data_IF_142565298158
#
_entry.id   IF_142565298158
#
_cell.length_a   1.000
_cell.length_b   1.000
_cell.length_c   1.000
_cell.angle_alpha   90.00
_cell.angle_beta   90.00
_cell.angle_gamma   90.00
#
_symmetry.space_group_name_H-M   'P 1'
#
loop_
_entity.id
_entity.type
_entity.pdbx_description
1 polymer ?
#
# COMPACT_ATOMS: atom_id res chain seq x y z
N UNK A 1 -20.90 34.58 25.30
CA UNK A 1 -19.85 33.80 24.12
C UNK A 1 -20.24 32.50 24.31
N UNK A 2 -20.94 31.39 23.38
CA UNK A 2 -20.88 30.69 23.66
C UNK A 2 -19.75 29.72 23.09
N UNK A 3 -19.10 29.04 24.42
CA UNK A 3 -17.50 28.11 24.20
C UNK A 3 -18.32 27.29 22.38
N UNK A 4 -17.59 27.68 21.47
CA UNK A 4 -17.43 26.39 20.32
C UNK A 4 -16.81 25.38 20.89
N UNK A 5 -17.30 24.31 21.24
CA UNK A 5 -17.03 23.18 21.79
C UNK A 5 -16.61 22.37 20.03
N UNK A 6 -14.92 22.31 20.34
CA UNK A 6 -14.59 21.55 18.97
C UNK A 6 -14.96 19.99 19.20
N UNK A 7 -15.37 19.46 18.13
CA UNK A 7 -15.57 18.01 18.17
C UNK A 7 -14.25 17.39 18.51
N UNK A 8 -14.18 16.62 19.39
CA UNK A 8 -12.94 15.72 20.32
C UNK A 8 -12.74 14.69 19.28
N UNK A 9 -11.31 14.44 18.76
CA UNK A 9 -11.17 13.12 17.90
C UNK A 9 -11.43 12.00 18.64
N UNK A 10 -11.96 11.20 17.55
CA UNK A 10 -12.09 10.09 18.02
C UNK A 10 -11.05 9.06 18.21
N UNK A 11 -11.63 7.91 18.44
CA UNK A 11 -10.41 6.69 18.69
C UNK A 11 -9.78 6.76 17.44
N UNK A 12 -8.58 6.29 17.11
CA UNK A 12 -7.86 5.32 15.56
C UNK A 12 -8.44 4.35 14.92
N UNK A 13 -9.37 3.45 15.72
CA UNK A 13 -9.65 2.14 15.49
C UNK A 13 -11.09 2.39 16.69
N UNK A 14 -12.25 2.18 15.84
CA UNK A 14 -13.56 1.17 16.75
C UNK A 14 -13.36 0.24 17.74
N UNK A 15 -13.83 0.10 18.70
CA UNK A 15 -13.19 -1.15 19.54
C UNK A 15 -13.33 -2.54 18.75
N UNK A 16 -14.31 -2.57 17.52
CA UNK A 16 -14.34 -3.57 16.97
C UNK A 16 -13.37 -3.61 15.60
N UNK A 17 -12.23 -2.57 15.39
CA UNK A 17 -11.43 -2.34 14.38
C UNK A 17 -10.16 -2.59 15.10
N UNK A 18 -10.12 -2.68 16.38
CA UNK A 18 -9.08 -3.19 17.38
C UNK A 18 -9.05 -4.62 17.38
N UNK A 19 -9.93 -5.24 17.44
CA UNK A 19 -10.21 -7.01 17.83
C UNK A 19 -9.98 -7.26 16.58
N UNK A 20 -10.51 -7.06 15.32
CA UNK A 20 -9.83 -7.15 14.06
C UNK A 20 -8.58 -6.94 13.76
N UNK A 21 -8.16 -5.60 14.10
CA UNK A 21 -6.55 -5.56 14.27
C UNK A 21 -5.35 -6.85 14.71
N UNK A 22 -5.80 -7.10 16.07
CA UNK A 22 -5.19 -7.72 16.89
C UNK A 22 -5.60 -9.45 16.32
N UNK A 23 -6.81 -9.82 15.74
CA UNK A 23 -7.29 -10.87 15.03
C UNK A 23 -5.81 -11.24 13.66
N UNK A 24 -5.77 -10.29 13.06
CA UNK A 24 -5.04 -10.40 12.38
C UNK A 24 -3.48 -10.15 12.67
N UNK A 25 -3.10 -9.47 13.43
CA UNK A 25 -1.76 -10.02 14.01
C UNK A 25 -1.55 -11.30 14.58
N UNK A 26 -2.35 -11.77 15.26
CA UNK A 26 -1.78 -12.99 15.97
C UNK A 26 -2.50 -13.75 14.60
N UNK A 27 -2.90 -13.72 13.63
CA UNK A 27 -3.36 -14.55 12.35
C UNK A 27 -1.57 -14.58 11.77
N UNK A 28 -1.07 -13.85 11.47
CA UNK A 28 -0.06 -13.20 10.80
C UNK A 28 1.34 -13.86 11.46
N UNK A 29 1.62 -13.28 12.78
CA UNK A 29 2.34 -13.56 13.35
C UNK A 29 2.49 -15.00 14.43
N UNK A 30 1.32 -16.17 14.74
CA UNK A 30 0.94 -16.34 15.55
C UNK A 30 1.14 -17.85 14.54
N UNK A 31 -0.72 -17.91 14.13
CA UNK A 31 -1.63 -18.72 13.40
C UNK A 31 -1.09 -19.29 12.54
N UNK A 32 -0.33 -18.38 11.75
CA UNK A 32 0.15 -19.14 10.23
C UNK A 32 1.65 -19.85 10.16
N UNK A 33 2.43 -19.47 11.42
CA UNK A 33 3.60 -20.40 11.26
C UNK A 33 3.37 -21.52 12.42
N UNK A 34 1.88 -21.51 13.13
CA UNK A 34 1.98 -22.49 13.61
C UNK A 34 1.32 -23.84 12.69
N UNK A 35 0.94 -23.14 11.65
CA UNK A 35 0.46 -23.95 10.82
C UNK A 35 1.22 -24.43 9.47
N UNK A 36 2.50 -23.83 9.35
CA UNK A 36 3.23 -24.22 8.37
C UNK A 36 4.22 -25.07 9.23
N UNK A 37 4.74 -24.51 10.38
CA UNK A 37 6.11 -25.64 11.23
C UNK A 37 5.11 -27.21 11.61
N UNK A 38 3.97 -27.14 12.54
CA UNK A 38 3.79 -27.97 13.54
C UNK A 38 2.91 -28.67 13.29
N UNK A 39 1.87 -28.11 12.20
CA UNK A 39 0.77 -28.99 11.29
C UNK A 39 1.56 -29.72 10.33
N UNK A 40 1.16 -31.19 10.24
CA UNK A 40 1.74 -32.32 9.49
C UNK A 40 0.95 -32.11 8.39
N UNK A 41 1.92 -32.05 7.26
CA UNK A 41 1.86 -31.97 5.46
C UNK A 41 0.53 -32.28 4.99
N UNK A 42 0.02 -33.72 5.79
CA UNK A 42 -0.87 -34.51 5.02
C UNK A 42 -2.47 -33.82 5.91
N UNK A 43 -2.30 -32.88 6.77
CA UNK A 43 -3.00 -32.39 7.01
C UNK A 43 -4.27 -31.00 5.96
N UNK A 44 -5.05 -30.87 6.05
CA UNK A 44 -6.35 -30.03 5.15
C UNK A 44 -5.94 -28.53 6.14
N UNK A 45 -5.23 -28.54 7.09
CA UNK A 45 -4.75 -26.93 7.87
C UNK A 45 -3.33 -26.95 7.60
N UNK A 46 -2.65 -27.65 7.19
CA UNK A 46 -1.19 -27.17 6.60
C UNK A 46 -0.51 -25.99 6.03
N UNK A 47 -0.07 -25.31 6.19
CA UNK A 47 0.42 -24.06 5.08
C UNK A 47 1.37 -24.07 4.66
N UNK A 48 1.14 -24.78 3.41
CA UNK A 48 2.53 -25.13 2.03
C UNK A 48 3.51 -23.56 2.28
N UNK A 49 4.69 -24.14 2.45
CA UNK A 49 6.25 -23.49 2.02
C UNK A 49 5.44 -21.85 0.25
N UNK A 50 5.18 -22.83 -0.66
CA UNK A 50 4.07 -22.37 -1.46
C UNK A 50 2.91 -21.20 -1.15
N UNK A 51 2.39 -21.78 -0.27
CA UNK A 51 1.22 -21.01 0.57
C UNK A 51 1.94 -19.50 1.34
N UNK A 52 2.79 -19.55 2.15
CA UNK A 52 3.78 -18.77 2.33
C UNK A 52 4.18 -17.96 1.63
N UNK A 53 5.22 -18.51 0.79
CA UNK A 53 5.89 -17.80 -0.23
C UNK A 53 4.96 -16.49 -1.35
N UNK A 54 3.91 -16.89 -1.59
CA UNK A 54 2.85 -16.33 -2.42
C UNK A 54 1.80 -15.26 -1.44
N UNK A 55 1.58 -15.84 -0.22
CA UNK A 55 1.13 -14.63 0.95
C UNK A 55 1.73 -13.59 1.33
N UNK A 56 2.81 -14.00 1.49
CA UNK A 56 3.99 -13.36 1.56
C UNK A 56 4.35 -12.46 0.93
N UNK A 57 4.80 -12.43 -0.96
CA UNK A 57 4.89 -11.94 -1.94
C UNK A 57 3.56 -10.90 -2.43
N UNK A 58 2.27 -11.42 -1.53
CA UNK A 58 0.81 -10.60 -1.66
C UNK A 58 0.92 -9.20 -0.71
N UNK A 59 1.00 -9.77 0.27
CA UNK A 59 1.57 -8.94 1.98
C UNK A 59 2.78 -7.19 1.21
N UNK A 60 3.72 -7.89 0.54
CA UNK A 60 4.23 -6.73 -0.15
C UNK A 60 3.33 -6.14 -0.94
N UNK A 61 2.92 -6.68 -1.90
CA UNK A 61 1.82 -5.94 -2.83
C UNK A 61 1.07 -5.07 -2.55
N UNK A 62 0.17 -5.40 -1.32
CA UNK A 62 -0.89 -4.57 -0.45
C UNK A 62 0.33 -3.66 -0.11
N UNK A 63 1.16 -3.77 0.26
CA UNK A 63 1.82 -2.64 0.82
C UNK A 63 2.11 -1.44 0.25
N UNK A 64 2.09 -1.87 -1.28
CA UNK A 64 2.32 -0.76 -2.16
C UNK A 64 1.02 -0.38 -2.78
N UNK A 65 0.16 -1.22 -2.84
CA UNK A 65 -1.84 -0.69 -2.85
C UNK A 65 -1.93 0.57 -1.88
N UNK A 66 -1.93 0.16 -0.43
CA UNK A 66 -1.96 1.13 0.22
C UNK A 66 -1.37 2.61 0.20
N UNK A 67 0.34 2.54 0.11
CA UNK A 67 1.00 3.47 -0.23
C UNK A 67 0.11 4.07 -1.55
N UNK A 68 -0.11 3.78 -2.96
CA UNK A 68 -0.92 4.46 -3.52
C UNK A 68 -1.43 4.85 -3.17
N UNK A 69 -2.67 4.43 -2.55
CA UNK A 69 -4.18 4.69 -1.67
C UNK A 69 -3.42 6.16 -0.86
N UNK A 70 -2.71 6.17 -0.22
CA UNK A 70 -2.06 7.53 0.53
C UNK A 70 -2.28 8.40 -0.50
N UNK A 71 -2.19 8.81 -2.08
CA UNK A 71 -1.79 9.72 -3.02
C UNK A 71 -2.59 9.06 -3.88
N UNK A 72 -2.65 8.71 -3.99
CA UNK A 72 -4.24 8.68 -5.52
C UNK A 72 -5.47 8.77 -4.66
N UNK A 73 -5.69 7.75 -3.82
CA UNK A 73 -7.36 7.79 -3.00
C UNK A 73 -7.47 9.38 -2.19
N UNK A 74 -6.56 9.35 -1.04
CA UNK A 74 -7.00 10.65 -0.53
C UNK A 74 -6.46 12.29 -0.94
N UNK A 75 -5.33 11.82 -2.43
CA UNK A 75 -4.92 13.53 -2.56
C UNK A 75 -5.18 13.67 -4.19
N UNK A 76 -5.99 13.01 -4.37
CA UNK A 76 -6.51 12.59 -6.18
C UNK A 76 -5.71 12.21 -7.16
N UNK A 77 -3.83 12.53 -6.67
CA UNK A 77 -3.19 11.67 -7.24
C UNK A 77 -2.51 10.54 -8.00
N UNK A 78 -2.88 10.21 -9.22
CA UNK A 78 -2.73 8.90 -9.61
C UNK A 78 -1.39 9.28 -10.07
N UNK A 79 -0.33 8.33 -9.83
CA UNK A 79 0.94 8.23 -10.38
C UNK A 79 1.13 6.70 -10.71
N UNK A 80 2.48 6.89 -11.84
CA UNK A 80 2.58 5.40 -12.78
C UNK A 80 4.16 5.54 -12.03
N UNK A 81 4.41 5.78 -11.19
CA UNK A 81 6.22 5.38 -10.44
C UNK A 81 6.16 4.76 -9.06
N UNK A 82 5.10 3.89 -8.70
CA UNK A 82 5.47 3.03 -7.62
C UNK A 82 6.52 1.56 -7.64
N UNK A 83 6.35 1.36 -9.22
CA UNK A 83 7.24 -0.14 -9.16
C UNK A 83 8.73 0.55 -9.02
N UNK A 84 8.99 1.96 -9.58
CA UNK A 84 10.40 2.15 -9.65
C UNK A 84 10.98 2.47 -8.33
N UNK A 85 9.75 3.03 -6.90
CA UNK A 85 9.91 2.90 -5.73
C UNK A 85 10.46 1.66 -5.21
N UNK A 86 9.45 0.80 -4.94
CA UNK A 86 9.45 -0.94 -4.98
C UNK A 86 10.68 -1.20 -5.62
N UNK A 87 10.94 -1.20 -6.50
CA UNK A 87 12.39 -1.83 -7.25
C UNK A 87 13.49 -1.11 -6.16
N UNK A 88 13.79 -0.12 -6.13
CA UNK A 88 14.82 0.88 -5.79
C UNK A 88 14.82 -0.09 -3.97
N UNK A 89 13.94 -0.15 -3.54
CA UNK A 89 13.93 -1.07 -2.25
C UNK A 89 14.71 -2.61 -2.05
N UNK A 90 13.96 -3.15 -3.16
CA UNK A 90 14.82 -4.24 -3.74
C UNK A 90 15.77 -4.74 -3.30
N UNK A 91 16.03 -3.68 -5.02
CA UNK A 91 17.74 -3.37 -5.20
C UNK A 91 18.75 -2.99 -3.74
N UNK A 92 18.09 -1.82 -2.77
CA UNK A 92 19.17 -1.88 -1.87
C UNK A 92 19.15 -3.04 -1.05
N UNK A 93 17.98 -3.80 -1.00
CA UNK A 93 18.15 -5.50 0.28
C UNK A 93 18.78 -6.32 -1.05
N UNK A 94 18.67 -6.27 -2.35
CA UNK A 94 19.49 -6.89 -2.89
C UNK A 94 20.73 -6.89 -3.07
N UNK A 95 21.55 -6.01 -3.13
CA UNK A 95 22.58 -5.45 -3.05
C UNK A 95 23.51 -5.99 -2.08
N UNK A 96 22.96 -6.01 -0.64
CA UNK A 96 23.26 -6.36 0.58
C UNK A 96 23.24 -8.08 0.68
N UNK A 97 21.96 -8.78 0.23
CA UNK A 97 21.95 -10.27 0.42
C UNK A 97 23.29 -10.66 -0.85
N UNK A 98 23.30 -9.73 -2.23
CA UNK A 98 24.90 -10.30 -3.03
C UNK A 98 25.92 -10.25 -2.77
N UNK A 99 26.18 -9.46 -1.24
CA UNK A 99 27.30 -9.40 -0.99
C UNK A 99 27.55 -10.49 0.47
N UNK A 100 26.16 -10.78 0.95
CA UNK A 100 26.01 -11.77 1.86
C UNK A 100 26.48 -13.36 1.18
N UNK A 101 26.56 -13.46 0.44
CA UNK A 101 26.86 -14.57 -0.45
C UNK A 101 28.25 -14.90 -0.36
N UNK A 102 29.34 -14.06 -0.60
CA UNK A 102 30.50 -13.81 -0.59
C UNK A 102 31.54 -15.01 -1.01
N UNK A 103 32.32 -15.86 -0.64
CA UNK A 103 32.82 -17.37 -0.60
C UNK A 103 32.04 -18.54 -1.28
N UNK A 104 30.60 -17.98 -0.75
CA UNK A 104 29.36 -19.13 -0.93
C UNK A 104 29.14 -19.46 -2.28
N UNK A 105 29.61 -18.09 -3.13
CA UNK A 105 28.90 -18.17 -4.45
C UNK A 105 29.96 -19.14 -5.28
N UNK A 106 29.30 -19.46 -6.59
CA UNK A 106 30.16 -20.42 -7.57
C UNK A 106 31.35 -19.90 -8.11
N UNK A 107 31.89 -18.45 -7.79
CA UNK A 107 33.04 -17.73 -8.55
C UNK A 107 34.27 -17.97 -7.61
N UNK A 108 33.50 -18.41 -5.84
CA UNK A 108 34.44 -18.20 -4.63
C UNK A 108 35.12 -16.47 -4.58
N UNK A 109 34.75 -15.80 -5.29
CA UNK A 109 34.63 -14.75 -4.83
C UNK A 109 34.18 -13.19 -4.07
N UNK A 110 35.30 -12.75 -3.25
CA UNK A 110 34.93 -11.40 -2.53
C UNK A 110 33.55 -10.40 -3.25
N UNK A 111 33.61 -10.56 -4.31
CA UNK A 111 32.81 -10.39 -5.25
C UNK A 111 31.36 -10.97 -5.68
N UNK A 112 30.29 -10.15 -5.65
CA UNK A 112 28.61 -10.69 -6.25
C UNK A 112 29.35 -11.52 -7.86
N UNK A 113 28.74 -13.01 -7.91
CA UNK A 113 29.08 -13.83 -8.69
C UNK A 113 28.67 -12.98 -10.37
N UNK A 114 27.85 -11.89 -10.03
CA UNK A 114 27.16 -11.90 -11.25
C UNK A 114 28.19 -10.83 -12.20
N UNK A 115 29.05 -9.73 -10.87
CA UNK A 115 30.06 -8.95 -11.02
C UNK A 115 31.47 -9.71 -11.91
N UNK A 116 31.76 -10.82 -10.73
CA UNK A 116 32.78 -11.23 -11.86
C UNK A 116 32.27 -12.07 -13.22
N UNK A 117 31.31 -12.54 -13.28
CA UNK A 117 30.52 -13.23 -14.54
C UNK A 117 30.80 -11.88 -15.94
N UNK A 118 30.73 -10.37 -15.55
CA UNK A 118 30.24 -9.29 -16.13
C UNK A 118 32.25 -8.52 -16.16
N UNK A 119 33.57 -9.51 -15.50
CA UNK A 119 34.59 -9.18 -15.38
C UNK A 119 34.90 -8.07 -14.83
N UNK A 120 34.00 -8.12 -13.63
CA UNK A 120 34.46 -6.59 -12.51
C UNK A 120 35.49 -7.17 -12.01
N UNK A 121 36.76 -5.94 -11.70
CA UNK A 121 37.52 -5.99 -11.12
C UNK A 121 37.38 -5.64 -9.25
N UNK A 122 36.48 -4.47 -9.02
CA UNK A 122 36.36 -3.81 -8.18
C UNK A 122 34.83 -3.65 -7.90
N UNK A 123 34.72 -3.02 -6.46
CA UNK A 123 33.26 -3.34 -6.49
C UNK A 123 32.89 -1.44 -6.41
N UNK A 124 31.63 -1.22 -7.41
CA UNK A 124 31.71 0.62 -7.60
C UNK A 124 31.44 1.04 -6.76
N UNK A 125 31.68 2.27 -6.80
CA UNK A 125 31.02 3.49 -5.18
C UNK A 125 29.53 3.25 -4.18
N UNK A 126 28.77 3.19 -5.23
CA UNK A 126 27.09 2.75 -5.09
C UNK A 126 27.24 1.60 -4.46
N UNK A 127 28.30 0.70 -4.40
CA UNK A 127 28.14 -0.80 -3.29
C UNK A 127 29.14 -0.47 -2.04
N UNK A 128 29.35 0.94 -1.91
CA UNK A 128 30.65 1.04 -0.51
C UNK A 128 29.85 0.32 1.11
N UNK A 129 28.54 0.79 0.82
CA UNK A 129 27.50 0.20 2.26
C UNK A 129 26.97 -1.26 2.44
N UNK A 130 27.17 -1.47 0.91
CA UNK A 130 26.43 -2.76 0.68
C UNK A 130 26.74 -4.31 1.42
N UNK A 131 27.83 -3.74 2.53
CA UNK A 131 27.81 -5.47 3.65
C UNK A 131 26.93 -4.89 4.86
N UNK A 132 26.66 -3.23 4.93
CA UNK A 132 26.20 -3.29 6.42
C UNK A 132 24.55 -3.26 6.49
N UNK A 133 24.70 -4.16 7.42
CA UNK A 133 22.92 -4.56 7.64
C UNK A 133 22.16 -2.91 7.73
N UNK A 134 22.80 -2.45 8.96
CA UNK A 134 22.04 -0.96 9.28
C UNK A 134 22.01 -0.36 8.21
N UNK A 135 23.27 0.09 7.35
CA UNK A 135 23.20 1.01 6.30
C UNK A 135 22.51 0.65 4.88
N UNK A 136 22.01 -0.35 5.17
CA UNK A 136 20.98 -0.64 3.79
C UNK A 136 19.77 -0.51 4.53
N UNK A 137 18.93 -0.69 5.81
CA UNK A 137 17.80 -0.20 5.97
C UNK A 137 17.54 1.31 5.83
N UNK A 138 18.69 1.74 6.17
CA UNK A 138 18.83 3.46 5.66
C UNK A 138 18.68 3.87 4.61
N UNK A 139 19.45 2.95 3.67
CA UNK A 139 19.20 3.34 1.97
C UNK A 139 17.74 3.11 1.86
N UNK A 140 17.41 1.88 2.05
CA UNK A 140 15.78 1.64 1.71
C UNK A 140 14.77 2.78 2.07
N UNK A 141 15.39 3.19 2.81
CA UNK A 141 14.11 4.64 3.17
C UNK A 141 14.87 5.99 2.53
N UNK A 142 16.09 6.48 2.60
CA UNK A 142 16.72 7.34 2.18
C UNK A 142 16.29 7.50 0.74
N UNK A 143 17.04 6.41 -0.14
CA UNK A 143 16.79 6.39 -1.74
C UNK A 143 15.85 6.18 -2.79
N UNK A 144 14.79 5.59 -2.24
CA UNK A 144 13.25 6.00 -2.82
C UNK A 144 12.94 7.54 -2.09
N UNK A 145 12.85 8.20 -0.93
CA UNK A 145 12.61 9.11 -0.48
C UNK A 145 13.61 10.46 -0.88
N UNK A 146 14.35 10.38 -0.93
CA UNK A 146 15.11 11.27 -1.83
C UNK A 146 14.75 11.65 -3.04
N UNK A 147 14.67 10.32 -3.77
CA UNK A 147 14.34 10.49 -5.44
C UNK A 147 12.72 10.74 -5.51
N UNK A 148 12.13 10.53 -4.34
CA UNK A 148 10.54 11.22 -4.65
C UNK A 148 10.74 12.59 -4.27
N UNK A 149 11.04 13.02 -3.16
CA UNK A 149 11.67 14.53 -2.90
C UNK A 149 11.82 15.34 -3.94
N UNK A 150 13.00 14.43 -4.20
CA UNK A 150 13.77 15.54 -5.18
C UNK A 150 12.73 15.81 -6.47
N UNK A 151 12.02 14.08 -7.52
CA UNK A 151 11.37 14.67 -8.28
C UNK A 151 9.53 15.47 -7.67
N UNK A 152 9.85 14.92 -6.70
CA UNK A 152 7.95 15.58 -6.39
C UNK A 152 8.24 16.75 -5.88
N UNK A 153 8.84 17.62 -5.45
CA UNK A 153 9.17 18.83 -5.16
C UNK A 153 9.33 19.67 -7.08
N UNK A 154 10.13 19.43 -7.49
CA UNK A 154 9.80 19.94 -9.22
C UNK A 154 8.14 19.59 -9.55
N UNK A 155 8.09 18.59 -9.35
CA UNK A 155 6.62 18.21 -10.26
C UNK A 155 5.55 19.43 -9.37
N UNK A 156 5.35 18.98 -7.92
CA UNK A 156 4.50 19.92 -7.43
C UNK A 156 4.53 21.56 -7.22
N UNK A 157 6.09 21.69 -7.67
CA UNK A 157 5.94 23.08 -7.59
C UNK A 157 5.81 24.09 -8.95
N UNK A 158 6.49 22.97 -9.90
CA UNK A 158 5.20 23.60 -11.46
C UNK A 158 3.61 23.60 -10.98
N UNK A 159 3.44 23.05 -10.20
CA UNK A 159 1.72 22.49 -9.92
C UNK A 159 1.24 21.73 -11.56
N UNK A 160 1.65 20.64 -11.70
CA UNK A 160 1.78 19.58 -13.08
C UNK A 160 0.82 19.08 -12.30
N UNK A 161 -0.88 18.65 -12.31
CA UNK A 161 -2.12 18.15 -12.20
C UNK A 161 -2.52 17.24 -12.89
N UNK A 162 -3.12 16.31 -12.49
CA UNK A 162 -4.11 15.02 -13.02
C UNK A 162 -3.08 14.35 -13.56
N UNK A 163 -3.49 13.81 -15.24
CA UNK A 163 -2.78 12.51 -15.95
C UNK A 163 -1.18 13.00 -16.18
N UNK A 164 -1.03 14.42 -16.39
CA UNK A 164 0.91 15.16 -16.27
C UNK A 164 1.50 14.34 -15.50
N UNK A 165 1.08 14.49 -14.41
CA UNK A 165 1.92 13.79 -13.49
C UNK A 165 2.23 12.05 -13.26
N UNK A 166 1.16 11.44 -13.81
CA UNK A 166 1.23 9.92 -13.95
C UNK A 166 2.08 9.70 -15.38
N UNK A 167 1.88 10.66 -16.23
CA UNK A 167 2.70 10.51 -17.42
C UNK A 167 4.24 10.37 -16.86
N UNK A 168 4.56 11.79 -16.33
CA UNK A 168 5.89 12.10 -16.15
C UNK A 168 6.42 11.31 -15.22
N UNK A 169 5.51 10.63 -14.07
CA UNK A 169 5.83 9.86 -13.41
C UNK A 169 6.64 8.62 -14.25
N UNK A 170 6.15 7.83 -14.94
CA UNK A 170 5.96 7.07 -15.81
C UNK A 170 7.13 7.12 -16.69
N UNK A 171 7.50 8.23 -17.38
CA UNK A 171 8.74 8.78 -17.75
C UNK A 171 9.75 8.32 -16.86
N UNK A 172 10.19 9.21 -15.37
CA UNK A 172 10.78 8.85 -14.63
C UNK A 172 11.26 7.56 -14.62
N UNK A 173 10.63 6.66 -14.22
CA UNK A 173 10.20 5.04 -13.91
C UNK A 173 10.84 4.32 -15.44
N UNK A 174 10.79 4.67 -16.26
CA UNK A 174 11.36 3.62 -17.61
C UNK A 174 12.60 4.30 -17.82
N UNK A 175 12.89 5.99 -17.51
CA UNK A 175 14.43 5.66 -17.50
C UNK A 175 15.21 5.40 -16.73
N UNK A 176 14.49 5.10 -15.85
CA UNK A 176 15.38 4.28 -14.63
C UNK A 176 15.49 2.88 -14.83
N UNK A 177 14.69 2.74 -15.18
CA UNK A 177 14.51 0.84 -15.72
C UNK A 177 15.38 0.67 -16.84
N UNK A 178 15.88 1.59 -17.59
CA UNK A 178 16.69 1.70 -18.84
C UNK A 178 17.98 1.38 -18.47
N UNK A 179 18.20 2.26 -17.16
CA UNK A 179 19.72 2.83 -16.38
C UNK A 179 19.89 1.16 -15.88
N UNK A 180 19.06 0.68 -15.09
CA UNK A 180 19.56 -0.59 -14.34
C UNK A 180 19.63 -1.73 -15.61
N UNK A 181 18.89 -1.90 -16.56
CA UNK A 181 18.94 -2.94 -17.59
C UNK A 181 20.63 -3.13 -18.43
N UNK A 182 21.24 -1.41 -17.89
CA UNK A 182 22.79 -1.10 -18.52
C UNK A 182 23.38 -2.50 -17.67
N UNK A 183 24.36 -3.32 -17.66
CA UNK A 183 25.32 -4.16 -17.37
C UNK A 183 26.81 -3.28 -16.97
N UNK A 184 26.77 -2.26 -17.46
CA UNK A 184 27.95 -1.64 -16.95
C UNK A 184 27.51 -0.77 -15.38
N UNK A 185 26.66 -0.99 -15.58
CA UNK A 185 26.05 0.06 -13.56
C UNK A 185 26.16 -0.61 -12.56
N UNK A 186 26.10 -2.15 -12.65
CA UNK A 186 26.48 -2.81 -11.60
C UNK A 186 25.55 -3.24 -10.98
N UNK A 187 24.22 -2.75 -11.40
CA UNK A 187 22.57 -3.67 -11.19
C UNK A 187 22.42 -5.02 -11.98
N UNK A 188 23.20 -5.58 -12.07
CA UNK A 188 22.79 -7.01 -12.79
C UNK A 188 22.37 -6.99 -14.21
N UNK A 189 22.03 -5.89 -14.49
CA UNK A 189 21.12 -5.76 -16.36
C UNK A 189 20.19 -6.40 -16.48
N UNK A 190 19.80 -7.10 -17.35
CA UNK A 190 18.59 -8.11 -17.67
C UNK A 190 18.23 -8.79 -16.31
N UNK A 191 19.51 -9.98 -15.65
CA UNK A 191 18.97 -10.76 -15.17
C UNK A 191 18.93 -10.04 -13.84
N UNK A 192 19.53 -9.04 -13.19
CA UNK A 192 19.03 -8.78 -12.18
C UNK A 192 19.60 -9.46 -10.53
N UNK A 193 19.08 -9.07 -9.88
CA UNK A 193 20.13 -10.41 -8.29
C UNK A 193 19.28 -11.65 -8.52
N UNK A 194 20.00 -12.87 -8.18
CA UNK A 194 19.06 -14.02 -7.83
C UNK A 194 20.20 -14.66 -7.20
N UNK A 195 19.81 -16.25 -6.48
CA UNK A 195 20.91 -16.61 -6.10
C UNK A 195 20.89 -16.36 -4.29
N UNK A 196 20.20 -15.58 -3.77
CA UNK A 196 20.64 -15.40 -2.51
C UNK A 196 20.13 -16.24 -1.39
N UNK A 197 21.63 -16.55 -0.90
CA UNK A 197 21.95 -18.04 0.08
C UNK A 197 21.81 -17.87 1.47
N UNK A 198 22.66 -16.04 1.83
CA UNK A 198 21.94 -15.83 3.64
C UNK A 198 21.94 -14.57 3.84
N UNK A 199 21.44 -14.07 4.95
CA UNK A 199 20.53 -12.79 5.19
C UNK A 199 21.06 -12.89 6.99
N UNK A 200 21.91 -11.99 7.51
CA UNK A 200 22.20 -11.68 9.04
C UNK A 200 23.31 -13.34 9.04
N UNK A 201 24.00 -13.51 7.99
CA UNK A 201 25.09 -15.15 8.05
C UNK A 201 23.59 -16.54 8.82
N UNK A 202 22.82 -16.23 8.27
CA UNK A 202 21.45 -17.30 8.67
C UNK A 202 20.67 -17.39 6.93
N UNK A 203 20.65 -18.60 6.70
CA UNK A 203 20.43 -19.54 5.42
C UNK A 203 18.95 -18.99 5.48
N UNK A 204 19.19 -18.36 4.11
CA UNK A 204 17.09 -17.58 3.52
C UNK A 204 16.75 -18.98 3.30
N UNK A 205 17.07 -20.18 2.73
CA UNK A 205 15.93 -21.59 2.44
C UNK A 205 15.68 -22.41 3.49
N UNK A 206 16.00 -21.93 4.70
CA UNK A 206 15.50 -22.03 6.21
C UNK A 206 13.78 -22.27 6.19
N UNK A 207 13.21 -22.99 6.55
CA UNK A 207 11.54 -22.93 7.08
C UNK A 207 11.34 -21.65 8.30
N UNK A 208 12.40 -21.94 9.03
CA UNK A 208 12.04 -20.72 10.00
C UNK A 208 12.16 -19.13 9.74
N UNK A 209 13.21 -19.09 8.48
CA UNK A 209 13.57 -18.25 8.49
C UNK A 209 12.23 -17.87 7.11
N UNK A 210 12.27 -18.16 6.18
CA UNK A 210 10.71 -17.79 5.48
C UNK A 210 9.62 -17.35 6.17
N UNK A 211 9.01 -18.58 7.22
CA UNK A 211 7.96 -18.05 8.21
C UNK A 211 8.56 -16.41 8.97
N UNK A 212 9.86 -16.06 9.43
CA UNK A 212 10.16 -14.89 10.05
C UNK A 212 10.18 -13.77 8.88
N UNK A 213 10.89 -13.86 7.86
CA UNK A 213 10.45 -12.85 6.82
C UNK A 213 8.60 -12.44 6.54
N UNK A 214 7.86 -13.43 6.84
CA UNK A 214 6.47 -13.66 6.04
C UNK A 214 5.79 -13.01 7.62
N UNK A 215 6.39 -13.27 8.76
CA UNK A 215 5.74 -12.59 9.93
C UNK A 215 6.57 -11.10 10.06
N UNK A 216 7.32 -10.82 9.46
CA UNK A 216 7.53 -9.04 9.57
C UNK A 216 7.04 -8.56 8.36
N UNK A 217 6.79 -9.44 7.00
CA UNK A 217 6.25 -8.48 6.07
C UNK A 217 4.68 -8.18 6.60
N UNK A 218 4.07 -9.35 7.11
CA UNK A 218 2.38 -8.90 7.75
C UNK A 218 2.25 -7.66 8.66
N UNK A 219 3.13 -8.18 9.83
CA UNK A 219 3.73 -6.91 11.21
C UNK A 219 3.97 -5.35 10.38
N UNK A 220 4.48 -5.25 8.73
CA UNK A 220 4.89 -4.16 8.33
C UNK A 220 3.15 -3.71 8.02
N UNK A 221 3.30 -4.87 6.93
CA UNK A 221 1.51 -4.45 6.14
C UNK A 221 0.76 -3.70 7.77
N UNK A 222 -0.02 -4.27 8.59
CA UNK A 222 -0.35 -3.89 9.88
C UNK A 222 0.08 -2.51 10.21
N UNK A 223 1.13 -2.43 10.43
CA UNK A 223 2.04 -1.19 11.26
C UNK A 223 1.91 0.27 9.93
N UNK A 224 2.34 0.26 8.80
CA UNK A 224 1.76 1.01 7.62
C UNK A 224 0.30 0.81 7.73
N UNK A 225 -0.75 0.22 7.47
CA UNK A 225 -1.81 0.28 7.73
C UNK A 225 -2.60 1.29 9.05
N UNK A 226 -1.85 1.06 10.10
CA UNK A 226 -2.14 1.96 11.42
C UNK A 226 -1.45 3.31 11.35
N UNK A 227 -0.06 3.30 10.71
CA UNK A 227 0.47 4.57 10.59
C UNK A 227 -0.73 5.62 9.44
N UNK A 228 -1.03 4.53 8.16
CA UNK A 228 -1.21 5.29 7.16
C UNK A 228 -3.32 6.05 7.90
N UNK A 229 -3.71 5.40 8.75
CA UNK A 229 -5.25 5.61 9.17
C UNK A 229 -4.59 6.42 10.65
N UNK A 230 -3.40 6.88 11.14
CA UNK A 230 -3.49 8.17 11.92
C UNK A 230 -3.03 9.45 11.09
N UNK A 231 -2.37 8.91 10.16
CA UNK A 231 -1.72 10.23 9.59
C UNK A 231 -3.04 10.84 8.49
N UNK A 232 -3.75 9.99 7.96
CA UNK A 232 -5.05 10.25 7.21
C UNK A 232 -6.13 10.92 7.95
N UNK A 233 -6.45 10.48 9.38
CA UNK A 233 -7.07 10.82 10.64
C UNK A 233 -6.90 12.15 11.26
N UNK A 234 -5.48 12.69 10.52
CA UNK A 234 -4.82 13.92 11.50
C UNK A 234 -5.36 15.03 10.93
N UNK A 235 -4.99 16.43 11.16
CA UNK A 235 -5.15 17.37 10.25
C UNK A 235 -4.89 17.74 9.07
N UNK A 236 -3.26 17.29 9.19
CA UNK A 236 -2.76 16.72 7.75
C UNK A 236 -4.01 16.20 6.45
N UNK A 237 -4.05 14.86 7.18
CA UNK A 237 -5.11 13.98 6.45
C UNK A 237 -6.24 14.88 5.68
N UNK A 238 -6.75 15.65 6.41
CA UNK A 238 -8.07 16.82 5.94
C UNK A 238 -7.64 17.46 5.18
N UNK A 239 -6.55 17.72 5.19
CA UNK A 239 -5.75 18.96 4.22
C UNK A 239 -5.69 18.46 2.75
N UNK A 240 -5.37 17.00 2.79
CA UNK A 240 -4.99 16.21 1.33
C UNK A 240 -6.12 16.26 1.24
N UNK A 241 -7.49 15.69 1.58
CA UNK A 241 -8.89 15.89 1.33
C UNK A 241 -9.21 16.89 0.34
N UNK A 242 -8.74 17.67 1.24
CA UNK A 242 -9.13 18.92 0.67
C UNK A 242 -8.75 19.59 -0.87
N UNK A 243 -7.54 19.34 -0.52
CA UNK A 243 -6.45 19.68 -1.86
C UNK A 243 -7.25 18.53 -3.10
N UNK A 244 -7.96 17.37 -2.69
CA UNK A 244 -7.93 16.17 -3.75
C UNK A 244 -9.26 17.02 -4.42
N UNK A 245 -10.43 17.74 -3.38
CA UNK A 245 -11.52 18.09 -3.70
C UNK A 245 -11.55 19.48 -4.72
N UNK A 246 -11.00 20.30 -3.99
CA UNK A 246 -10.81 21.48 -4.68
C UNK A 246 -9.13 22.68 -4.41
N UNK A 247 -8.00 21.64 -4.82
CA UNK A 247 -6.82 22.38 -4.44
C UNK A 247 -7.26 23.72 -4.66
N UNK A 248 -7.93 24.72 -5.43
CA UNK A 248 -8.00 25.83 -5.72
C UNK A 248 -8.59 26.38 -4.79
N UNK A 249 -9.20 26.35 -3.64
CA UNK A 249 -10.29 26.75 -2.60
C UNK A 249 -9.79 26.55 -1.42
N UNK A 250 -8.82 25.68 -1.44
CA UNK A 250 -7.45 25.23 -0.64
C UNK A 250 -6.56 26.52 -0.41
N UNK A 251 -6.42 26.89 -1.61
CA UNK A 251 -5.18 27.76 -1.99
C UNK A 251 -5.91 29.17 -1.22
N UNK A 252 -7.38 29.42 -1.83
CA UNK A 252 -7.43 30.14 -1.42
C UNK A 252 -7.61 30.92 0.44
N UNK A 253 -8.33 29.64 0.84
CA UNK A 253 -7.98 29.21 2.49
C UNK A 253 -6.66 29.70 3.15
N UNK A 254 -6.15 30.01 2.35
CA UNK A 254 -4.74 30.13 2.95
C UNK A 254 -3.73 28.95 3.21
N UNK A 255 -3.61 28.10 2.64
CA UNK A 255 -2.90 26.91 2.59
C UNK A 255 -1.88 26.61 1.43
N UNK A 256 -0.85 26.44 1.94
CA UNK A 256 0.00 25.87 0.18
C UNK A 256 0.26 24.15 0.18
N UNK A 257 -0.62 24.16 -0.73
CA UNK A 257 -0.76 22.80 -1.69
C UNK A 257 0.31 21.97 -1.50
N UNK A 258 1.59 22.51 -2.07
CA UNK A 258 3.09 21.87 -2.42
C UNK A 258 3.38 20.90 -1.00
N UNK A 259 3.71 21.53 0.34
CA UNK A 259 4.48 20.55 1.26
C UNK A 259 3.53 19.68 1.60
N UNK A 260 2.11 19.76 1.21
CA UNK A 260 1.06 18.43 1.74
C UNK A 260 0.74 16.91 0.74
N UNK A 261 1.58 17.81 -0.58
CA UNK A 261 1.38 16.66 -2.04
C UNK A 261 3.08 16.38 -2.03
N UNK A 262 3.70 16.66 -1.67
CA UNK A 262 5.09 15.97 -1.32
C UNK A 262 5.61 15.31 -0.32
N UNK A 263 5.09 15.61 0.84
CA UNK A 263 5.09 14.79 1.86
C UNK A 263 4.48 13.26 2.05
N UNK A 264 3.13 13.66 1.12
CA UNK A 264 1.96 12.54 1.06
C UNK A 264 2.96 11.41 -0.42
N UNK A 265 3.76 12.34 -0.97
CA UNK A 265 4.34 11.47 -2.31
C UNK A 265 5.41 10.48 -1.47
N UNK A 266 6.62 11.33 -1.13
CA UNK A 266 7.57 11.04 -0.74
C UNK A 266 7.54 9.64 0.71
N UNK A 267 6.44 9.61 1.40
CA UNK A 267 5.69 8.98 2.32
C UNK A 267 5.04 7.62 1.49
N UNK A 268 4.61 7.90 0.61
CA UNK A 268 3.79 6.54 -0.63
C UNK A 268 5.43 5.99 -0.97
N UNK A 269 6.45 6.63 -1.66
CA UNK A 269 7.53 6.10 -2.29
C UNK A 269 8.31 4.76 -1.01
N UNK A 270 8.69 5.40 0.00
CA UNK A 270 9.74 4.89 1.43
C UNK A 270 8.44 3.81 2.08
N UNK A 271 7.35 3.76 1.72
CA UNK A 271 6.57 2.47 1.65
C UNK A 271 6.35 1.29 0.98
N UNK A 272 6.40 1.78 -0.39
CA UNK A 272 6.81 1.23 -1.65
C UNK A 272 8.24 0.57 -1.36
N UNK A 273 9.52 1.54 -0.98
CA UNK A 273 10.62 1.14 -0.83
C UNK A 273 10.92 -0.18 0.14
N UNK A 274 10.05 -0.05 1.49
CA UNK A 274 10.41 -0.98 2.23
C UNK A 274 9.44 -2.85 1.69
N UNK A 275 8.46 -2.12 0.90
CA UNK A 275 7.98 -3.36 0.35
C UNK A 275 8.53 -4.25 -0.28
N UNK A 276 9.37 -3.50 -1.63
CA UNK A 276 10.39 -4.12 -1.68
C UNK A 276 11.45 -4.87 -1.71
N UNK A 277 11.67 -3.84 -0.28
CA UNK A 277 12.86 -4.45 0.74
C UNK A 277 12.93 -6.04 0.92
N UNK A 278 11.00 -6.15 1.48
CA UNK A 278 11.12 -7.42 2.10
C UNK A 278 10.68 -8.43 0.80
N UNK A 279 10.48 -7.73 -0.21
CA UNK A 279 9.84 -8.94 -1.45
C UNK A 279 11.18 -10.20 -2.05
N UNK A 280 12.29 -9.06 -1.95
CA UNK A 280 13.51 -9.76 -2.55
C UNK A 280 14.11 -11.40 -2.05
N UNK A 281 14.55 -10.97 -0.65
CA UNK A 281 14.66 -12.00 0.34
C UNK A 281 13.55 -13.25 -0.04
N UNK A 282 12.05 -12.82 0.00
CA UNK A 282 11.09 -14.06 -0.18
C UNK A 282 10.94 -14.53 -1.65
N UNK A 283 11.53 -13.60 -2.44
CA UNK A 283 10.83 -14.04 -4.34
C UNK A 283 11.90 -14.85 -4.79
N UNK A 284 13.82 -14.49 -4.46
CA UNK A 284 14.46 -14.84 -4.54
C UNK A 284 15.01 -14.25 -5.62
N UNK A 285 14.74 -13.23 -6.26
CA UNK A 285 14.92 -12.51 -7.27
C UNK A 285 14.50 -11.15 -7.68
N UNK A 286 15.41 -9.88 -7.76
CA UNK A 286 14.98 -8.63 -8.63
C UNK A 286 15.48 -8.23 -9.80
N UNK A 287 14.91 -7.45 -10.63
CA UNK A 287 15.33 -7.24 -12.08
C UNK A 287 14.83 -5.91 -12.50
N UNK A 288 14.96 -5.38 -13.24
CA UNK A 288 14.30 -3.87 -13.15
C UNK A 288 12.90 -4.03 -14.26
N UNK A 289 12.76 -5.08 -14.77
CA UNK A 289 11.24 -5.33 -15.10
C UNK A 289 10.48 -4.80 -13.94
N UNK A 290 10.77 -4.76 -12.67
CA UNK A 290 9.80 -4.89 -11.16
C UNK A 290 9.89 -3.33 -11.33
N UNK A 291 10.83 -1.93 -11.84
CA UNK A 291 9.92 -1.26 -12.17
C UNK A 291 9.38 -0.71 -13.11
N UNK A 292 8.87 -1.43 -13.76
CA UNK A 292 7.92 -1.26 -15.23
C UNK A 292 6.78 -0.32 -14.87
N UNK A 293 6.41 0.44 -15.68
CA UNK A 293 5.33 1.39 -15.32
C UNK A 293 3.98 0.18 -15.58
N UNK A 294 3.73 -0.83 -16.07
CA UNK A 294 2.84 -2.14 -16.04
C UNK A 294 2.62 -2.20 -14.56
N UNK A 295 3.71 -2.67 -13.98
CA UNK A 295 3.43 -3.03 -12.38
C UNK A 295 3.11 -1.84 -11.62
N UNK A 296 3.38 -0.61 -12.10
CA UNK A 296 2.45 0.73 -11.33
C UNK A 296 0.95 0.76 -11.89
N UNK A 297 0.76 0.78 -12.94
CA UNK A 297 -1.13 0.01 -13.45
C UNK A 297 -1.04 -0.75 -12.87
N UNK A 298 -0.66 -2.29 -12.31
CA UNK A 298 -1.42 -3.27 -11.49
C UNK A 298 -1.75 -2.93 -9.78
N UNK A 299 -0.87 -1.76 -9.56
CA UNK A 299 -1.32 -1.15 -8.32
C UNK A 299 -2.09 -0.30 -8.21
N UNK A 300 -2.01 0.03 -9.19
CA UNK A 300 -3.14 1.49 -9.16
C UNK A 300 -5.04 0.61 -9.42
N UNK A 301 -4.25 -0.49 -10.45
CA UNK A 301 -5.55 -1.56 -10.57
C UNK A 301 -5.90 -2.71 -9.16
N UNK A 302 -4.88 -2.81 -8.59
CA UNK A 302 -5.46 -3.04 -7.28
C UNK A 302 -6.18 -1.88 -6.32
N UNK A 303 -5.79 -1.06 -5.56
CA UNK A 303 -6.52 0.43 -4.82
C UNK A 303 -8.15 0.33 -5.73
N UNK A 304 -7.99 0.38 -7.20
CA UNK A 304 -9.39 0.62 -7.75
C UNK A 304 -10.22 -0.67 -7.66
N UNK A 305 -10.23 -1.68 -7.60
CA UNK A 305 -10.88 -3.21 -7.21
C UNK A 305 -11.32 -3.07 -6.17
N UNK A 306 -10.21 -2.97 -4.80
CA UNK A 306 -10.26 -2.97 -3.57
C UNK A 306 -11.50 -1.88 -2.83
N UNK A 307 -11.67 -0.17 -3.71
CA UNK A 307 -11.82 0.82 -3.30
C UNK A 307 -11.00 1.85 -2.81
N UNK A 308 -10.45 3.00 -3.41
CA UNK A 308 -9.77 3.75 -3.22
C UNK A 308 -10.35 4.83 -2.36
N UNK A 309 -9.07 5.46 -1.20
CA UNK A 309 -9.46 6.63 -0.41
C UNK A 309 -10.24 5.46 0.98
N UNK A 310 -10.32 3.82 0.93
CA UNK A 310 -10.43 3.32 2.03
C UNK A 310 -9.59 2.63 3.12
N UNK A 311 -8.28 2.67 2.67
CA UNK A 311 -6.93 1.98 3.30
C UNK A 311 -7.38 0.28 3.29
N UNK A 312 -7.96 -0.19 3.42
CA UNK A 312 -8.39 -1.58 3.86
C UNK A 312 -8.57 -2.06 2.20
N UNK A 313 -9.48 -1.72 1.56
CA UNK A 313 -9.69 -1.55 0.52
C UNK A 313 -8.69 -2.21 -0.87
N UNK A 314 -7.62 -1.10 -0.73
CA UNK A 314 -6.69 -1.26 -1.52
C UNK A 314 -5.57 -2.71 -0.95
N UNK A 315 -5.64 -3.21 0.05
CA UNK A 315 -5.26 -4.05 0.68
C UNK A 315 -5.88 -5.49 0.12
N UNK A 316 -6.98 -5.03 0.35
CA UNK A 316 -8.07 -6.69 -0.41
C UNK A 316 -8.07 -6.89 -1.66
N UNK A 317 -8.05 -5.73 -2.31
CA UNK A 317 -7.64 -5.20 -3.74
C UNK A 317 -6.34 -6.05 -4.19
N UNK A 318 -5.19 -6.13 -3.35
CA UNK A 318 -4.51 -6.42 -3.95
C UNK A 318 -4.41 -8.25 -3.73
N UNK A 319 -4.52 -8.65 -2.43
CA UNK A 319 -5.41 -10.01 -2.13
C UNK A 319 -5.83 -10.32 -3.50
N UNK A 320 -6.89 -9.99 -4.07
CA UNK A 320 -8.70 -10.76 -4.27
C UNK A 320 -7.36 -10.59 -6.14
N UNK A 321 -6.69 -9.55 -6.26
CA UNK A 321 -6.24 -9.47 -7.97
C UNK A 321 -5.08 -10.64 -8.10
N UNK A 322 -4.12 -10.45 -7.31
CA UNK A 322 -3.00 -11.15 -6.98
C UNK A 322 -3.54 -13.03 -6.64
N UNK A 323 -4.65 -13.01 -6.15
CA UNK A 323 -4.80 -14.56 -5.49
C UNK A 323 -5.45 -15.30 -7.28
N UNK A 324 -5.94 -14.30 -8.04
CA UNK A 324 -6.80 -14.22 -8.86
C UNK A 324 -5.55 -14.71 -10.81
N UNK A 325 -4.50 -13.79 -10.07
CA UNK A 325 -3.27 -13.66 -10.75
C UNK A 325 -2.37 -14.85 -10.89
N UNK A 326 -2.12 -15.09 -9.74
CA UNK A 326 -1.88 -16.54 -9.40
C UNK A 326 -2.62 -17.90 -10.22
N UNK A 327 -3.90 -17.84 -9.85
CA UNK A 327 -4.61 -19.18 -10.30
C UNK A 327 -4.55 -18.92 -12.16
N UNK A 328 -5.15 -17.72 -12.62
CA UNK A 328 -5.73 -17.64 -14.26
C UNK A 328 -4.03 -17.71 -14.67
N UNK A 329 -2.59 -17.07 -14.54
CA UNK A 329 -1.87 -16.97 -15.34
C UNK A 329 -1.09 -18.43 -15.02
N UNK A 330 -1.70 -19.59 -14.34
CA UNK A 330 -1.66 -20.59 -14.85
C UNK A 330 -2.45 -21.35 -15.49
N UNK A 331 -3.55 -21.04 -15.58
CA UNK A 331 -4.86 -21.71 -16.39
C UNK A 331 -4.86 -21.04 -18.16
N UNK A 332 -5.02 -19.82 -18.18
CA UNK A 332 -5.26 -19.17 -19.24
C UNK A 332 -3.60 -17.92 -19.28
N UNK A 333 -2.21 -18.19 -19.45
CA UNK A 333 -1.54 -17.13 -19.30
C UNK A 333 -1.61 -15.94 -20.31
N UNK A 334 -2.44 -16.61 -21.45
CA UNK A 334 -2.78 -15.31 -22.55
C UNK A 334 -3.89 -14.36 -22.35
N UNK A 335 -4.75 -14.98 -21.67
CA UNK A 335 -6.12 -14.07 -21.29
C UNK A 335 -5.58 -13.01 -20.13
N UNK A 336 -4.61 -13.36 -19.33
CA UNK A 336 -4.72 -12.21 -17.44
C UNK A 336 -4.75 -11.01 -18.55
N UNK A 337 -3.43 -11.01 -19.02
CA UNK A 337 -3.98 -9.01 -19.80
C UNK A 337 -5.50 -8.79 -19.87
N UNK A 338 -5.87 -9.12 -21.10
CA UNK A 338 -7.18 -9.02 -20.94
C UNK A 338 -8.38 -9.17 -19.93
N UNK A 339 -7.90 -10.25 -18.74
CA UNK A 339 -8.98 -10.78 -18.07
C UNK A 339 -8.31 -8.99 -16.82
N UNK A 340 -7.28 -8.54 -16.73
CA UNK A 340 -6.95 -7.21 -15.99
C UNK A 340 -7.70 -6.20 -16.27
N UNK A 341 -7.79 -5.97 -17.44
CA UNK A 341 -7.80 -5.05 -18.01
C UNK A 341 -9.80 -4.84 -18.00
N UNK A 342 -10.65 -6.30 -18.47
CA UNK A 342 -11.80 -5.74 -18.28
C UNK A 342 -12.40 -5.71 -16.95
N UNK A 343 -11.39 -6.28 -15.99
CA UNK A 343 -11.72 -5.94 -14.62
C UNK A 343 -11.87 -4.66 -14.08
N UNK A 344 -10.49 -4.22 -14.38
CA UNK A 344 -10.18 -2.38 -14.54
C UNK A 344 -10.88 -1.87 -14.65
N UNK A 345 -11.95 -2.06 -15.97
CA UNK A 345 -12.66 -0.88 -16.88
C UNK A 345 -14.55 -1.50 -16.21
N UNK A 346 -14.50 -2.53 -15.91
CA UNK A 346 -15.71 -3.24 -15.03
C UNK A 346 -15.80 -2.08 -13.45
N UNK A 347 -14.86 -2.32 -12.84
CA UNK A 347 -14.81 -2.17 -11.14
C UNK A 347 -14.99 -0.52 -11.87
N UNK A 348 -13.94 0.55 -12.38
CA UNK A 348 -14.09 1.71 -12.87
C UNK A 348 -15.28 2.14 -12.87
N UNK A 349 -16.35 1.61 -13.79
CA UNK A 349 -17.66 2.48 -14.48
C UNK A 349 -18.69 1.72 -13.22
N UNK A 350 -18.63 0.25 -12.97
CA UNK A 350 -19.83 -0.10 -12.27
C UNK A 350 -19.82 0.12 -10.78
N UNK A 351 -18.40 -0.01 -10.28
CA UNK A 351 -17.99 -0.24 -9.22
C UNK A 351 -17.25 1.16 -8.43
N UNK A 352 -17.67 2.67 -8.37
CA UNK A 352 -16.63 3.68 -8.61
C UNK A 352 -16.24 3.82 -7.47
N UNK A 353 -16.22 2.96 -5.92
CA UNK A 353 -16.00 3.11 -4.53
C UNK A 353 -15.57 1.71 -4.29
N UNK A 354 -15.21 0.53 -5.33
CA UNK A 354 -14.94 -0.52 -5.47
C UNK A 354 -15.57 -1.56 -4.48
N UNK A 355 -14.85 -2.58 -4.29
CA UNK A 355 -14.95 -3.58 -3.23
C UNK A 355 -15.84 -3.52 -1.92
N UNK A 356 -14.99 -2.63 -1.51
CA UNK A 356 -15.01 -1.76 0.02
C UNK A 356 -16.64 -1.05 0.11
N UNK A 357 -16.76 -0.44 -0.84
CA UNK A 357 -17.92 0.89 -1.16
C UNK A 357 -18.91 -0.07 -1.24
N UNK A 358 -19.19 -1.17 -1.91
CA UNK A 358 -20.14 -2.15 -2.07
C UNK A 358 -20.59 -2.94 -0.74
N UNK A 359 -20.18 -3.48 -0.16
CA UNK A 359 -19.94 -3.86 1.28
C UNK A 359 -20.85 -2.98 1.92
N UNK A 360 -19.99 -2.28 1.94
CA UNK A 360 -20.64 -0.49 3.14
C UNK A 360 -22.01 -0.39 2.17
N UNK A 361 -22.61 -0.28 1.10
CA UNK A 361 -23.65 0.22 0.62
C UNK A 361 -24.90 -0.89 0.79
N UNK A 362 -24.37 -2.79 0.94
CA UNK A 362 -24.87 -3.64 1.28
C UNK A 362 -25.34 -3.48 2.98
N UNK A 363 -24.64 -3.23 3.58
CA UNK A 363 -24.57 -3.55 5.15
C UNK A 363 -25.72 -2.05 5.42
N UNK A 364 -25.14 -0.87 5.06
CA UNK A 364 -26.54 0.18 5.59
C UNK A 364 -27.56 -0.14 4.99
N UNK A 365 -27.87 -1.26 4.07
CA UNK A 365 -29.44 -1.17 3.41
C UNK A 365 -30.22 -2.20 4.24
N UNK A 366 -29.50 -2.81 4.80
CA UNK A 366 -29.82 -3.74 5.99
C UNK A 366 -30.38 -2.78 7.33
N UNK A 367 -29.45 -2.23 7.54
CA UNK A 367 -29.71 -1.49 9.11
C UNK A 367 -30.52 -0.64 8.54
N UNK A 368 -30.73 0.15 7.91
CA UNK A 368 -32.29 0.90 7.16
C UNK A 368 -33.50 0.62 7.20
N UNK A 369 -33.45 -1.02 6.93
CA UNK A 369 -34.51 -2.03 7.13
C UNK A 369 -35.08 -2.31 9.11
N UNK A 370 -33.56 -2.42 9.37
CA UNK A 370 -33.94 -3.24 10.66
C UNK A 370 -34.64 -1.79 11.71
N UNK A 371 -34.58 -0.45 11.80
CA UNK A 371 -35.18 0.60 12.39
C UNK A 371 -36.32 0.31 12.42
N UNK A 372 -37.26 0.26 13.02
CA UNK A 372 -38.50 0.93 12.56
C UNK A 372 -38.59 2.79 12.56
N UNK A 373 -39.55 2.73 11.79
CA UNK A 373 -39.95 4.06 11.42
C UNK A 373 -40.35 5.00 12.37
N UNK A 374 -39.22 5.85 12.58
CA UNK A 374 -39.02 6.73 14.00
C UNK A 374 -40.55 7.39 14.66
N UNK A 375 -41.18 6.78 15.55
CA UNK A 375 -42.34 7.46 15.92
C UNK A 375 -42.66 8.83 16.16
N UNK A 376 -41.43 9.21 16.14
CA UNK A 376 -41.28 10.87 16.54
C UNK A 376 -41.71 12.20 14.95
N UNK A 377 -41.75 11.48 13.64
CA UNK A 377 -41.93 11.88 12.80
C UNK A 377 -43.06 12.07 12.43
N UNK A 378 -43.87 11.00 12.80
CA UNK A 378 -45.26 10.61 12.97
C UNK A 378 -45.92 11.29 13.68
N UNK A 379 -45.39 11.28 15.09
CA UNK A 379 -46.25 12.22 16.03
C UNK A 379 -45.59 13.66 15.93
N UNK A 380 -44.90 13.76 15.59
CA UNK A 380 -44.87 15.65 15.11
C UNK A 380 -45.81 16.07 14.24
N UNK A 381 -46.23 14.72 12.97
CA UNK A 381 -47.12 15.42 12.23
C UNK A 381 -48.25 15.52 12.74
N UNK A 382 -48.54 14.70 13.72
CA UNK A 382 -49.82 14.60 14.51
C UNK A 382 -50.34 15.31 14.93
N UNK A 383 -49.38 15.43 16.16
CA UNK A 383 -49.51 16.99 16.63
C UNK A 383 -49.55 18.56 15.72
N UNK A 384 -48.95 18.74 14.93
CA UNK A 384 -49.09 19.68 13.87
C UNK A 384 -50.06 19.80 13.57
N UNK A 385 -50.66 18.41 12.42
CA UNK A 385 -52.02 18.54 12.27
C UNK A 385 -53.38 18.70 13.36
N UNK A 386 -53.12 18.14 14.77
CA UNK A 386 -53.94 19.01 15.41
C UNK A 386 -54.18 20.14 15.99
N UNK A 387 -52.75 20.99 16.25
CA UNK A 387 -52.49 22.44 15.97
C UNK A 387 -52.65 23.53 14.62
N UNK A 388 -53.27 22.62 14.01
CA UNK A 388 -53.57 23.38 12.13
C UNK A 388 -52.36 24.07 12.28
N UNK A 389 -51.20 24.12 12.08
CA UNK A 389 -50.26 24.50 11.93
C UNK A 389 -49.21 23.56 10.64
N UNK A 390 -48.81 24.76 9.64
CA UNK A 390 -47.86 24.22 8.56
C UNK A 390 -46.89 23.42 9.04
N UNK A 391 -46.47 22.32 8.69
CA UNK A 391 -45.45 21.54 8.77
C UNK A 391 -43.73 22.66 8.99
N UNK A 392 -43.92 23.20 8.31
CA UNK A 392 -42.61 24.33 8.07
C UNK A 392 -41.99 25.50 8.83
N UNK A 393 -42.99 25.67 9.97
CA UNK A 393 -42.99 27.13 10.65
C UNK A 393 -41.78 26.37 11.90
N UNK A 394 -42.63 25.02 12.50
CA UNK A 394 -41.36 24.20 13.77
C UNK A 394 -40.10 23.87 13.63
N UNK A 395 -39.63 24.40 12.02
CA UNK A 395 -38.13 24.21 11.91
C UNK A 395 -36.92 25.00 12.46
N UNK A 396 -37.41 25.77 13.07
CA UNK A 396 -36.82 26.69 13.51
C UNK A 396 -36.05 26.89 15.32
N UNK A 397 -36.87 26.19 16.30
CA UNK A 397 -36.82 25.72 17.58
C UNK A 397 -35.31 24.86 18.01
N UNK A 398 -34.32 24.90 18.52
CA UNK A 398 -33.65 24.44 19.41
C UNK A 398 -33.71 23.52 20.15
N UNK A 399 -34.00 22.13 20.21
CA UNK A 399 -34.61 21.33 21.57
C UNK A 399 -33.26 21.44 22.30
N UNK A 400 -33.78 21.82 23.09
CA UNK A 400 -32.99 21.55 24.66
C UNK A 400 -32.82 20.52 25.22
N UNK A 401 -31.42 19.75 24.96
CA UNK A 401 -31.42 18.29 25.36
C UNK A 401 -31.19 18.46 27.22
N UNK A 402 -32.12 18.76 27.54
CA UNK A 402 -32.61 18.48 29.17
C UNK A 402 -33.82 18.09 29.45
N UNK A 403 -33.70 16.54 29.76
CA UNK A 403 -35.11 16.22 30.84
C UNK A 403 -35.61 14.88 30.38
N UNK A 404 -34.97 13.66 30.16
CA UNK A 404 -35.70 12.59 31.31
C UNK A 404 -34.77 11.46 31.62
N UNK A 405 -34.82 11.81 32.80
CA UNK A 405 -34.70 10.52 33.38
C UNK A 405 -35.66 10.05 34.10
N UNK A 406 -35.89 8.69 33.65
CA UNK A 406 -36.57 7.64 34.42
C UNK A 406 -35.76 6.10 34.01
#
# INVERSE_FOLDING_TARGET
MSKVVLPTKGPLLSGKGWTAFFVALVVVCAVAPVLNMWVPADSPLHMSDYAVALVGKIMCYAICALAMDLIWGYTGILSLGHGLFFALGGYMMGMYLMRQIGRDGNYKSDLPDFMVFLDWKTLPWHWTFSDSFIATLVLIVAVPGLIAFVFGFFAFRSRIKGVYFSIITQAMTFAAMLLFFRNETGFGGNNGFTDFKRILGIPIATQEMRMTLFALTGATLLGFFLFAKWLIGSKFGRVLQAIRDAETRVMFSGYNPLPYKLTIWVISAVMCGVAGALYVPQVGIINPGEMSAANSIEIAIWAAVGGRATLIGPIIGAFIVNGAKSWLTVAYPEYWLYFLGALFIAVTLFLPNGIVGLVRKWLSREKKKTTPPEPAQDARRAVAAEQGVEPDVLASLPVDAKGARA
#
